data_IF_402436427413
#
_entry.id   IF_402436427413
#
_cell.length_a   1.000
_cell.length_b   1.000
_cell.length_c   1.000
_cell.angle_alpha   90.00
_cell.angle_beta   90.00
_cell.angle_gamma   90.00
#
_symmetry.space_group_name_H-M   'P 1'
#
loop_
_entity.id
_entity.type
_entity.pdbx_description
1 polymer ?
#
# COMPACT_ATOMS: atom_id res chain seq x y z
N UNK A 1 -0.65 30.58 6.35
CA UNK A 1 -1.16 29.76 7.67
C UNK A 1 -2.02 28.52 6.87
N UNK A 2 -1.64 27.53 7.21
CA UNK A 2 -1.90 25.99 6.49
C UNK A 2 -0.89 25.33 5.48
N UNK A 3 0.20 25.63 5.23
CA UNK A 3 1.38 25.10 4.05
C UNK A 3 1.95 23.82 4.61
N UNK A 4 2.05 23.79 6.03
CA UNK A 4 3.34 23.35 6.96
C UNK A 4 2.78 21.80 7.19
N UNK A 5 1.61 21.52 7.21
CA UNK A 5 1.07 20.19 7.85
C UNK A 5 1.35 19.04 7.45
N UNK A 6 1.67 18.53 6.35
CA UNK A 6 1.73 17.71 5.63
C UNK A 6 3.32 17.03 5.08
N UNK A 7 4.02 16.72 6.24
CA UNK A 7 5.24 16.13 6.37
C UNK A 7 4.42 14.71 6.26
N UNK A 8 4.63 13.66 5.42
CA UNK A 8 4.57 12.05 5.95
C UNK A 8 5.72 11.79 6.58
N UNK A 9 5.94 11.64 7.76
CA UNK A 9 7.33 11.09 8.11
C UNK A 9 7.45 9.76 7.97
N UNK A 10 8.22 9.40 6.63
CA UNK A 10 8.56 8.14 6.23
C UNK A 10 9.40 7.62 6.92
N UNK A 11 8.18 7.05 7.78
CA UNK A 11 9.00 5.63 9.06
C UNK A 11 10.15 5.00 7.82
N UNK A 12 11.34 4.88 8.06
CA UNK A 12 12.29 3.60 7.14
C UNK A 12 11.34 1.63 7.70
N UNK A 13 10.67 1.51 6.28
CA UNK A 13 10.01 -0.34 6.51
C UNK A 13 11.28 -0.76 6.60
N UNK A 14 11.28 -1.64 7.80
CA UNK A 14 12.29 -2.79 7.89
C UNK A 14 11.43 -3.71 7.50
N UNK A 15 12.55 -4.00 6.36
CA UNK A 15 11.15 -5.32 5.51
C UNK A 15 11.27 -6.67 6.14
N UNK A 16 10.23 -6.95 7.08
CA UNK A 16 9.99 -8.00 7.51
C UNK A 16 9.25 -8.96 6.55
N UNK A 17 10.27 -10.24 6.09
CA UNK A 17 9.49 -11.11 5.65
C UNK A 17 8.46 -12.10 6.83
N UNK A 18 7.65 -12.53 6.71
CA UNK A 18 6.97 -13.18 7.39
C UNK A 18 6.64 -14.72 6.98
N UNK A 19 7.12 -15.71 7.91
CA UNK A 19 6.40 -17.27 7.46
C UNK A 19 5.12 -17.41 8.04
N UNK A 20 4.21 -17.40 7.57
CA UNK A 20 2.94 -18.03 7.81
C UNK A 20 2.80 -20.39 7.43
N UNK A 21 2.63 -20.19 8.44
CA UNK A 21 2.72 -21.78 8.70
C UNK A 21 1.18 -22.30 8.97
N UNK A 22 0.98 -23.31 7.61
CA UNK A 22 -0.35 -23.69 8.12
C UNK A 22 -0.28 -24.89 8.02
N UNK A 23 -1.10 -25.14 9.28
CA UNK A 23 -1.20 -26.88 9.81
C UNK A 23 -2.54 -27.58 10.10
N UNK A 24 -3.08 -28.96 10.01
CA UNK A 24 -4.64 -29.26 9.96
C UNK A 24 -5.70 -27.59 10.02
N UNK A 25 -6.05 -27.40 11.55
CA UNK A 25 -6.82 -26.58 11.63
C UNK A 25 -6.17 -25.33 12.29
N UNK A 26 -4.41 -24.88 12.17
CA UNK A 26 -4.08 -23.92 12.63
C UNK A 26 -3.37 -22.58 11.54
N UNK A 27 -3.13 -21.75 12.10
CA UNK A 27 -2.41 -20.85 11.22
C UNK A 27 -1.06 -20.13 12.08
N UNK A 28 0.36 -20.13 11.94
CA UNK A 28 0.41 -19.57 12.80
C UNK A 28 1.84 -18.73 11.96
N UNK A 29 1.92 -17.11 12.65
CA UNK A 29 2.79 -16.52 11.29
C UNK A 29 4.15 -16.06 11.97
N UNK A 30 5.24 -16.05 11.75
CA UNK A 30 6.60 -16.52 12.23
C UNK A 30 7.26 -15.39 11.36
N UNK A 31 7.97 -14.42 12.38
CA UNK A 31 9.16 -13.26 11.82
C UNK A 31 10.05 -14.39 11.36
N UNK A 32 10.62 -14.02 9.79
CA UNK A 32 11.84 -14.18 9.46
C UNK A 32 12.93 -13.35 10.15
N UNK A 33 14.56 -14.04 10.24
CA UNK A 33 15.45 -13.11 10.74
C UNK A 33 15.93 -12.19 9.58
N UNK A 34 16.63 -11.45 9.80
CA UNK A 34 17.47 -10.73 8.66
C UNK A 34 18.39 -11.18 7.90
N UNK A 35 19.12 -11.76 8.35
CA UNK A 35 20.17 -13.60 7.69
C UNK A 35 18.70 -14.43 7.13
N UNK A 36 17.78 -14.16 7.35
CA UNK A 36 16.80 -15.00 6.84
C UNK A 36 16.17 -14.74 5.66
N UNK A 37 16.14 -15.69 4.60
CA UNK A 37 14.88 -15.33 3.44
C UNK A 37 13.79 -15.75 3.33
N UNK A 38 12.92 -15.52 2.14
CA UNK A 38 12.05 -16.51 2.10
C UNK A 38 11.88 -17.80 1.30
N UNK A 39 13.11 -18.47 0.84
CA UNK A 39 13.54 -19.81 0.37
C UNK A 39 13.56 -20.90 1.88
N UNK A 40 14.10 -19.78 3.34
CA UNK A 40 14.50 -20.88 5.13
C UNK A 40 12.74 -21.25 5.27
N UNK A 41 11.66 -20.49 4.83
CA UNK A 41 9.83 -20.83 4.63
C UNK A 41 10.18 -22.23 4.23
N UNK A 42 10.05 -23.02 4.82
CA UNK A 42 9.97 -24.33 4.72
C UNK A 42 9.27 -24.96 6.00
N UNK A 43 8.57 -26.45 5.56
CA UNK A 43 7.81 -27.10 6.11
C UNK A 43 9.00 -27.39 7.63
N UNK A 44 10.48 -27.19 7.82
CA UNK A 44 11.03 -27.86 8.92
C UNK A 44 11.30 -26.92 9.74
N UNK A 45 11.27 -25.62 8.82
CA UNK A 45 11.29 -24.20 10.01
C UNK A 45 10.08 -24.04 10.50
N UNK A 46 8.46 -24.64 9.81
CA UNK A 46 7.80 -24.01 10.16
C UNK A 46 7.91 -25.48 11.55
N UNK A 47 7.94 -26.69 11.37
CA UNK A 47 8.25 -27.89 12.84
C UNK A 47 8.61 -27.12 14.23
N UNK A 48 9.47 -26.61 13.73
CA UNK A 48 10.87 -25.87 14.78
C UNK A 48 10.43 -24.99 15.60
N UNK A 49 9.14 -23.98 15.04
CA UNK A 49 8.72 -22.47 15.40
C UNK A 49 7.58 -22.70 15.77
N UNK A 50 6.75 -23.54 15.37
CA UNK A 50 5.34 -24.13 15.87
C UNK A 50 4.94 -25.10 16.81
N UNK A 51 6.02 -26.34 17.10
CA UNK A 51 5.72 -27.55 17.76
C UNK A 51 4.76 -28.19 17.84
N UNK A 52 4.24 -28.22 16.39
CA UNK A 52 2.60 -29.12 15.84
C UNK A 52 3.16 -29.90 14.37
N UNK A 53 2.42 -30.86 14.60
CA UNK A 53 2.44 -32.45 13.81
C UNK A 53 1.38 -31.67 12.65
N UNK A 54 1.98 -31.84 11.62
CA UNK A 54 1.20 -31.79 10.05
C UNK A 54 0.93 -30.74 9.35
N UNK A 55 2.18 -29.21 9.69
CA UNK A 55 2.34 -28.77 8.64
C UNK A 55 2.17 -28.98 6.80
N UNK A 56 1.86 -28.68 6.26
CA UNK A 56 1.41 -28.96 4.49
C UNK A 56 1.92 -27.55 3.86
N UNK A 57 1.42 -26.46 4.91
CA UNK A 57 1.45 -25.48 3.58
C UNK A 57 2.08 -24.14 4.49
N UNK A 58 3.61 -24.20 4.14
CA UNK A 58 4.21 -22.79 4.59
C UNK A 58 3.91 -21.90 3.15
N UNK A 59 3.67 -20.70 3.38
CA UNK A 59 3.62 -19.43 2.78
C UNK A 59 4.85 -18.23 3.29
N UNK A 60 5.33 -17.82 2.43
CA UNK A 60 6.19 -16.79 2.89
C UNK A 60 5.36 -15.22 2.28
N UNK A 61 5.14 -14.41 3.19
CA UNK A 61 4.25 -13.08 2.74
C UNK A 61 5.48 -11.91 3.44
N UNK A 62 5.57 -10.98 3.03
CA UNK A 62 6.22 -9.83 3.25
C UNK A 62 4.78 -8.69 3.67
N UNK A 63 5.36 -8.38 5.16
CA UNK A 63 3.89 -6.98 5.27
C UNK A 63 4.47 -5.97 4.59
N UNK A 64 5.51 -5.52 4.10
CA UNK A 64 5.75 -4.55 3.68
C UNK A 64 6.41 -4.44 2.55
N UNK A 65 5.45 -5.30 1.93
CA UNK A 65 5.28 -5.78 0.04
C UNK A 65 4.95 -3.95 -0.61
N UNK A 66 6.14 -3.57 -1.43
CA UNK A 66 5.95 -2.84 -2.32
C UNK A 66 4.84 -2.64 -3.24
N UNK A 67 4.08 -3.47 -3.24
CA UNK A 67 2.89 -4.61 -3.95
C UNK A 67 1.68 -3.78 -3.46
N UNK A 68 1.35 -4.12 -1.87
CA UNK A 68 0.47 -3.32 -1.05
C UNK A 68 0.06 -1.73 -1.06
N UNK A 69 1.88 -1.43 -0.95
CA UNK A 69 1.90 0.11 -0.61
C UNK A 69 1.77 0.64 -1.62
N UNK A 70 1.99 0.40 -3.52
CA UNK A 70 1.73 1.10 -4.23
C UNK A 70 -0.29 1.07 -3.99
N UNK A 71 -0.73 0.30 -4.03
CA UNK A 71 -1.90 0.35 -4.45
C UNK A 71 -2.81 1.15 -3.77
N UNK A 72 -2.16 1.16 -2.40
CA UNK A 72 -2.94 2.35 -1.24
C UNK A 72 -2.40 3.95 -1.91
N UNK A 73 -0.99 4.29 -1.98
CA UNK A 73 -0.75 5.34 -2.73
C UNK A 73 -1.27 5.63 -3.72
N UNK A 74 -1.74 4.82 -4.90
CA UNK A 74 -2.18 4.91 -6.13
C UNK A 74 -3.74 5.71 -6.03
N UNK A 75 -4.49 4.86 -5.04
CA UNK A 75 -5.86 5.50 -4.71
C UNK A 75 -5.94 6.77 -3.96
N UNK A 76 -5.18 7.17 -3.08
CA UNK A 76 -4.90 8.27 -2.15
C UNK A 76 -4.97 9.30 -3.44
N UNK A 77 -3.59 9.24 -4.29
CA UNK A 77 -3.87 10.44 -5.47
C UNK A 77 -5.19 10.17 -6.31
N UNK A 78 -5.52 9.19 -6.77
CA UNK A 78 -6.60 9.30 -7.30
C UNK A 78 -7.82 9.99 -6.77
N UNK A 79 -8.05 9.83 -5.28
CA UNK A 79 -8.78 10.30 -4.42
C UNK A 79 -8.39 11.60 -4.05
N UNK A 80 -7.66 12.18 -3.75
CA UNK A 80 -7.37 13.53 -3.81
C UNK A 80 -7.58 14.37 -4.67
N UNK A 81 -6.72 13.50 -5.65
CA UNK A 81 -7.27 14.34 -7.03
C UNK A 81 -8.74 14.59 -7.18
N UNK A 82 -9.43 13.56 -7.61
CA UNK A 82 -10.26 13.61 -7.94
C UNK A 82 -11.58 15.21 -6.77
N UNK A 83 -11.16 15.10 -5.27
CA UNK A 83 -11.69 16.09 -4.58
C UNK A 83 -10.99 17.05 -4.80
N UNK A 84 -9.85 17.71 -5.02
CA UNK A 84 -9.60 18.51 -5.62
C UNK A 84 -10.12 19.48 -7.00
N UNK A 85 -9.78 18.77 -7.63
CA UNK A 85 -10.91 19.19 -8.46
C UNK A 85 -12.58 19.17 -8.78
N UNK A 86 -13.05 18.36 -7.25
CA UNK A 86 -14.33 18.89 -7.29
C UNK A 86 -14.41 20.51 -6.14
N UNK A 87 -13.45 20.39 -5.24
CA UNK A 87 -13.00 21.97 -4.83
C UNK A 87 -13.14 22.68 -5.34
N UNK A 88 -11.89 22.49 -6.29
CA UNK A 88 -11.80 24.04 -7.39
C UNK A 88 -13.07 24.11 -8.39
N UNK A 89 -13.80 23.52 -8.79
CA UNK A 89 -14.81 23.24 -10.07
C UNK A 89 -15.88 24.59 -9.94
N UNK A 90 -16.30 25.36 -8.49
CA UNK A 90 -16.87 26.34 -8.46
C UNK A 90 -15.98 27.70 -8.35
N UNK A 91 -14.95 27.63 -8.16
CA UNK A 91 -13.75 28.91 -8.57
C UNK A 91 -13.22 28.73 -10.24
N UNK A 92 -12.61 27.52 -10.74
CA UNK A 92 -12.99 27.17 -11.76
C UNK A 92 -14.13 27.75 -12.81
N UNK A 93 -15.57 27.34 -12.54
CA UNK A 93 -16.74 28.11 -13.28
C UNK A 93 -16.86 29.41 -12.95
N UNK A 94 -16.74 30.37 -12.06
CA UNK A 94 -16.53 31.75 -11.83
C UNK A 94 -15.32 32.34 -13.06
N UNK A 95 -14.22 31.85 -12.60
CA UNK A 95 -13.03 32.10 -13.33
C UNK A 95 -13.49 32.53 -14.86
N UNK A 96 -13.93 31.16 -15.38
CA UNK A 96 -14.26 30.36 -16.58
C UNK A 96 -15.45 32.03 -17.38
N UNK A 97 -16.21 32.10 -16.38
CA UNK A 97 -17.43 33.04 -16.69
C UNK A 97 -16.87 34.54 -17.20
N UNK A 98 -16.02 34.87 -16.24
CA UNK A 98 -15.14 36.73 -16.46
C UNK A 98 -14.13 36.29 -17.48
N UNK A 99 -13.41 35.14 -17.88
CA UNK A 99 -12.49 34.74 -19.25
C UNK A 99 -12.98 34.17 -20.38
N UNK A 100 -14.31 34.71 -21.03
CA UNK A 100 -14.99 33.89 -21.87
C UNK A 100 -13.94 33.52 -23.46
N UNK A 101 -12.85 34.31 -23.32
CA UNK A 101 -11.91 33.71 -24.19
C UNK A 101 -10.51 32.85 -24.23
N UNK A 102 -11.00 31.96 -23.04
CA UNK A 102 -10.34 30.87 -22.42
C UNK A 102 -10.80 29.63 -22.94
N UNK A 103 -12.12 29.74 -23.35
CA UNK A 103 -12.87 29.06 -23.87
C UNK A 103 -13.18 28.37 -25.12
N UNK A 104 -12.81 28.58 -25.91
CA UNK A 104 -12.33 28.98 -27.57
C UNK A 104 -11.01 27.84 -28.19
N UNK A 105 -10.66 27.84 -26.93
CA UNK A 105 -9.00 26.65 -26.81
C UNK A 105 -9.41 25.45 -26.66
N UNK A 106 -9.99 24.36 -25.52
CA UNK A 106 -10.00 23.58 -25.64
C UNK A 106 -10.93 22.67 -27.22
N UNK A 107 -9.95 21.84 -27.68
CA UNK A 107 -10.09 20.76 -28.33
C UNK A 107 -11.70 20.03 -29.04
N UNK A 108 -12.59 20.45 -29.70
CA UNK A 108 -13.61 20.09 -29.75
C UNK A 108 -13.31 18.88 -30.24
N UNK A 109 -14.27 17.61 -29.31
CA UNK A 109 -14.59 16.19 -29.88
C UNK A 109 -15.65 16.39 -29.99
#
# INVERSE_FOLDING_TARGET
>A
MIIFAITPIVQTADVRSFCKCVCEENSTIVPLRIDQTCSDCNIAFCKGNTSKEGCEIPTCFQRDSYKDEIIVYFYIIITSGLLLIALTNPYIKKWIRTNPHVYTSMPNS
#
